data_IF_426108764291
#
_entry.id   IF_426108764291
#
_cell.length_a   1.000
_cell.length_b   1.000
_cell.length_c   1.000
_cell.angle_alpha   90.00
_cell.angle_beta   90.00
_cell.angle_gamma   90.00
#
_symmetry.space_group_name_H-M   'P 1'
#
loop_
_entity.id
_entity.type
_entity.pdbx_description
1 polymer ?
#
# COMPACT_ATOMS: atom_id res chain seq x y z
N UNK A 1 19.59 -29.41 -19.27
CA UNK A 1 19.10 -28.41 -19.63
C UNK A 1 18.93 -27.90 -18.23
N UNK A 2 19.12 -26.36 -18.24
CA UNK A 2 19.63 -25.98 -16.59
C UNK A 2 18.20 -25.12 -16.27
N UNK A 3 18.06 -25.86 -15.05
CA UNK A 3 16.57 -25.51 -14.31
C UNK A 3 16.90 -24.70 -13.88
N UNK A 4 17.86 -23.57 -13.47
CA UNK A 4 17.55 -22.06 -13.67
C UNK A 4 16.85 -20.90 -15.33
N UNK A 5 17.65 -21.29 -16.14
CA UNK A 5 16.68 -20.84 -17.01
C UNK A 5 15.33 -21.00 -17.18
N UNK A 6 14.76 -22.62 -17.06
CA UNK A 6 13.71 -22.53 -16.90
C UNK A 6 12.86 -21.73 -15.74
N UNK A 7 13.40 -21.64 -14.64
CA UNK A 7 13.00 -21.05 -13.24
C UNK A 7 12.59 -19.54 -13.70
N UNK A 8 13.53 -18.78 -14.81
CA UNK A 8 13.59 -17.30 -14.79
C UNK A 8 12.54 -17.26 -16.31
N UNK A 9 12.37 -18.07 -16.91
CA UNK A 9 11.39 -17.84 -17.84
C UNK A 9 10.35 -17.81 -17.59
N UNK A 10 9.72 -18.98 -16.13
CA UNK A 10 8.24 -18.99 -15.75
C UNK A 10 8.28 -18.07 -15.07
N UNK A 11 9.49 -17.51 -14.08
CA UNK A 11 9.28 -16.16 -13.21
C UNK A 11 8.46 -14.71 -14.63
N UNK A 12 9.24 -14.58 -15.33
CA UNK A 12 8.99 -13.18 -16.64
C UNK A 12 7.92 -13.75 -17.08
N UNK A 13 7.01 -14.96 -17.27
CA UNK A 13 5.54 -15.59 -17.87
C UNK A 13 4.83 -14.93 -16.97
N UNK A 14 5.08 -15.53 -15.74
CA UNK A 14 3.97 -14.80 -14.51
C UNK A 14 4.09 -13.38 -14.62
N UNK A 15 5.27 -12.47 -14.31
CA UNK A 15 5.11 -11.17 -13.90
C UNK A 15 4.64 -10.28 -15.49
N UNK A 16 4.75 -11.82 -17.10
CA UNK A 16 3.94 -10.65 -18.26
C UNK A 16 2.73 -10.69 -17.96
N UNK A 17 1.58 -12.25 -17.44
CA UNK A 17 0.55 -12.45 -16.96
C UNK A 17 -0.30 -11.31 -15.81
N UNK A 18 0.68 -10.89 -15.13
CA UNK A 18 0.27 -10.37 -13.90
C UNK A 18 -0.15 -8.87 -14.73
N UNK A 19 0.76 -8.23 -15.48
CA UNK A 19 0.72 -6.77 -16.22
C UNK A 19 -0.18 -7.03 -17.08
N UNK A 20 -0.27 -7.63 -17.73
CA UNK A 20 -1.85 -7.85 -18.57
C UNK A 20 -2.72 -8.09 -17.94
N UNK A 21 -3.05 -8.71 -16.64
CA UNK A 21 -4.24 -8.52 -15.87
C UNK A 21 -4.44 -7.23 -15.22
N UNK A 22 -3.92 -6.32 -15.12
CA UNK A 22 -3.41 -5.02 -14.32
C UNK A 22 -3.97 -4.03 -15.38
N UNK A 23 -3.69 -4.50 -17.03
CA UNK A 23 -4.65 -3.79 -18.01
C UNK A 23 -3.33 -2.23 -18.17
N UNK A 24 -4.30 -1.27 -18.81
CA UNK A 24 -3.46 -0.02 -18.92
C UNK A 24 -4.03 1.05 -17.49
N UNK A 25 -3.51 1.24 -16.76
CA UNK A 25 -3.71 2.25 -15.26
C UNK A 25 -3.76 3.61 -15.34
N UNK A 26 -4.06 3.77 -16.50
CA UNK A 26 -4.20 5.78 -16.85
C UNK A 26 -3.29 6.62 -15.82
N UNK A 27 -3.94 6.98 -15.45
CA UNK A 27 -2.98 8.00 -14.75
C UNK A 27 -2.70 7.73 -12.61
N UNK A 28 -3.51 6.19 -12.81
CA UNK A 28 -3.32 5.89 -11.53
C UNK A 28 -4.38 4.65 -11.10
N UNK A 29 -3.93 3.66 -10.17
CA UNK A 29 -4.57 2.74 -10.32
C UNK A 29 -4.29 2.17 -8.36
N UNK A 30 -5.45 1.28 -8.41
CA UNK A 30 -5.09 -0.26 -6.89
C UNK A 30 -5.45 -1.33 -7.54
N UNK A 31 -4.61 -2.06 -7.09
CA UNK A 31 -4.45 -3.31 -7.01
C UNK A 31 -4.22 -4.18 -5.65
N UNK A 32 -4.93 -5.57 -6.00
CA UNK A 32 -4.74 -5.93 -4.34
C UNK A 32 -3.38 -7.51 -4.86
N UNK A 33 -3.61 -7.49 -3.56
CA UNK A 33 -2.18 -8.85 -3.54
C UNK A 33 -3.08 -10.25 -3.93
N UNK A 34 -2.74 -10.99 -4.65
CA UNK A 34 -3.15 -12.47 -5.07
C UNK A 34 -3.77 -13.46 -3.88
N UNK A 35 -3.29 -13.32 -3.37
CA UNK A 35 -3.59 -14.19 -1.96
C UNK A 35 -5.07 -13.50 -1.76
N UNK A 36 -5.75 -14.30 -1.68
CA UNK A 36 -6.96 -13.83 -1.09
C UNK A 36 -7.47 -13.76 0.25
N UNK A 37 -6.49 -14.40 1.11
CA UNK A 37 -6.48 -13.81 2.64
C UNK A 37 -5.70 -13.04 3.13
N UNK A 38 -4.76 -12.40 2.13
CA UNK A 38 -4.49 -10.75 2.54
C UNK A 38 -5.37 -9.87 2.07
N UNK A 39 -6.16 -8.56 2.79
CA UNK A 39 -6.90 -7.85 3.08
C UNK A 39 -6.12 -6.58 2.61
N UNK A 40 -4.84 -6.69 1.35
CA UNK A 40 -4.30 -5.35 1.00
C UNK A 40 -4.03 -5.20 -0.49
N UNK A 41 -3.75 -3.76 -0.86
CA UNK A 41 -3.80 -3.50 -1.64
C UNK A 41 -2.10 -2.44 -2.19
N UNK A 42 -2.44 -1.88 -3.02
CA UNK A 42 -0.98 -1.32 -3.29
C UNK A 42 -1.67 -0.16 -4.66
N UNK A 43 -1.83 1.27 -4.41
CA UNK A 43 -1.68 2.13 -5.18
C UNK A 43 -0.72 2.72 -6.19
N UNK A 44 -0.78 2.28 -6.99
CA UNK A 44 0.17 2.71 -8.06
C UNK A 44 -0.16 4.31 -8.45
N UNK A 45 0.53 5.06 -8.38
CA UNK A 45 0.09 6.82 -9.44
C UNK A 45 1.16 7.57 -8.98
N UNK A 46 1.64 8.76 -9.79
CA UNK A 46 1.98 9.23 -9.79
C UNK A 46 2.72 10.02 -8.53
N UNK A 47 4.20 10.37 -8.81
CA UNK A 47 5.15 10.68 -6.89
C UNK A 47 5.34 11.68 -7.25
N UNK A 48 5.26 12.66 -6.04
CA UNK A 48 5.07 14.16 -5.94
C UNK A 48 6.20 14.80 -5.89
N UNK A 49 7.28 14.37 -5.39
CA UNK A 49 8.91 14.48 -5.32
C UNK A 49 9.69 14.63 -5.92
N UNK A 50 9.48 14.19 -7.83
CA UNK A 50 10.05 13.96 -8.54
C UNK A 50 9.26 14.11 -9.69
N UNK A 51 9.80 15.18 -10.80
CA UNK A 51 8.85 15.42 -12.27
C UNK A 51 8.99 13.62 -12.90
N UNK A 52 7.72 13.26 -13.34
CA UNK A 52 7.85 11.68 -14.14
C UNK A 52 8.07 11.09 -12.86
N UNK A 53 8.10 10.57 -11.49
CA UNK A 53 8.37 9.50 -11.06
C UNK A 53 6.85 8.71 -10.65
N UNK A 54 7.13 7.30 -10.28
CA UNK A 54 6.08 6.62 -10.02
C UNK A 54 6.40 6.55 -8.33
N UNK A 55 5.28 6.51 -7.78
CA UNK A 55 4.60 5.75 -6.48
C UNK A 55 4.14 4.50 -6.37
N UNK A 56 4.25 3.48 -5.62
CA UNK A 56 3.69 2.52 -5.11
C UNK A 56 3.35 2.73 -3.48
N UNK A 57 2.22 2.82 -3.16
CA UNK A 57 1.55 2.91 -1.73
C UNK A 57 0.52 1.94 -1.32
N UNK A 58 1.17 1.37 0.02
CA UNK A 58 0.43 0.52 0.31
C UNK A 58 -0.19 0.85 1.29
N UNK A 59 -1.30 0.00 1.40
CA UNK A 59 -2.80 0.00 2.43
C UNK A 59 -2.99 -0.98 2.80
N UNK A 60 -4.16 -1.15 4.06
CA UNK A 60 -4.97 -2.38 4.31
C UNK A 60 -5.70 -2.42 5.00
N UNK A 61 -6.75 -2.94 5.93
CA UNK A 61 -8.12 -2.81 6.83
C UNK A 61 -7.84 -1.61 7.66
N UNK A 62 -6.66 -1.34 7.84
CA UNK A 62 -6.40 -0.81 9.09
C UNK A 62 -5.52 0.58 8.95
N UNK A 63 -5.24 1.02 7.27
CA UNK A 63 -4.69 2.42 6.58
C UNK A 63 -3.40 2.29 6.25
N UNK A 64 -2.99 3.38 5.65
CA UNK A 64 -1.56 3.27 5.04
C UNK A 64 -0.29 2.58 5.77
N UNK A 65 0.51 2.06 5.04
CA UNK A 65 1.50 1.14 6.09
C UNK A 65 3.33 1.21 5.43
N UNK A 66 2.87 1.95 4.26
CA UNK A 66 4.09 2.30 3.37
C UNK A 66 4.50 2.67 1.94
N UNK A 67 5.36 3.08 1.29
CA UNK A 67 5.47 3.41 -0.15
C UNK A 67 6.84 3.32 -0.62
N UNK A 68 6.92 2.98 -2.01
CA UNK A 68 8.15 3.13 -2.58
C UNK A 68 8.43 3.74 -3.71
N UNK A 69 9.15 4.24 -4.08
CA UNK A 69 9.08 5.75 -5.35
C UNK A 69 9.73 5.09 -6.62
N UNK A 70 9.38 5.04 -7.99
CA UNK A 70 10.18 4.83 -9.25
C UNK A 70 10.34 6.18 -9.90
N UNK A 71 11.39 5.51 -11.00
CA UNK A 71 11.59 6.10 -11.78
C UNK A 71 10.66 6.42 -13.25
N UNK A 72 9.72 5.59 -13.05
CA UNK A 72 8.51 5.75 -14.19
C UNK A 72 7.31 4.49 -13.83
N UNK A 73 6.55 4.62 -14.78
CA UNK A 73 4.89 4.21 -14.70
C UNK A 73 5.20 2.29 -14.81
N UNK A 74 5.96 2.18 -15.77
CA UNK A 74 6.23 0.46 -16.12
C UNK A 74 7.44 -0.37 -14.94
N UNK A 75 7.98 1.05 -14.32
CA UNK A 75 8.72 0.15 -13.25
C UNK A 75 8.30 -0.48 -11.87
N UNK A 76 7.51 0.84 -11.65
CA UNK A 76 6.08 0.76 -10.52
C UNK A 76 5.17 -0.52 -10.73
N UNK A 77 4.73 -0.58 -12.19
CA UNK A 77 3.71 -1.84 -12.57
C UNK A 77 4.61 -3.18 -12.05
N UNK A 78 5.48 -3.04 -12.85
CA UNK A 78 6.59 -4.35 -12.65
C UNK A 78 6.83 -4.88 -11.76
N UNK A 79 7.24 -4.04 -10.30
CA UNK A 79 7.53 -3.93 -8.83
C UNK A 79 5.85 -4.35 -8.21
N UNK A 80 4.95 -3.82 -9.00
CA UNK A 80 3.16 -4.91 -7.85
C UNK A 80 3.04 -6.00 -8.33
N UNK A 81 3.35 -6.68 -9.93
CA UNK A 81 3.25 -7.50 -10.26
C UNK A 81 4.58 -8.42 -9.71
N UNK A 82 5.53 -8.39 -9.39
CA UNK A 82 6.51 -8.94 -9.03
C UNK A 82 6.18 -9.33 -7.31
N UNK A 83 5.41 -8.74 -6.54
CA UNK A 83 5.11 -8.54 -5.42
C UNK A 83 3.72 -9.55 -5.16
N UNK A 84 3.50 -9.56 -6.41
CA UNK A 84 2.09 -10.43 -6.47
C UNK A 84 0.69 -9.18 -6.19
N UNK A 85 0.71 -7.47 -6.50
CA UNK A 85 0.00 -6.88 -6.60
C UNK A 85 -0.56 -6.97 -7.78
N UNK A 86 -1.41 -7.39 -8.71
CA UNK A 86 -2.39 -6.97 -9.70
C UNK A 86 -4.00 -7.03 -9.99
N UNK A 87 -4.65 -8.17 -8.97
CA UNK A 87 -5.95 -7.82 -9.15
C UNK A 87 -6.66 -6.62 -9.18
N UNK A 88 -7.48 -5.75 -10.17
CA UNK A 88 -7.93 -4.45 -10.13
C UNK A 88 -8.90 -4.33 -9.26
N UNK A 89 -9.02 -3.23 -8.38
CA UNK A 89 -10.08 -2.89 -7.28
C UNK A 89 -10.03 -1.42 -7.24
N UNK A 90 -9.93 -0.28 -8.12
CA UNK A 90 -9.70 0.79 -8.14
C UNK A 90 -10.79 1.56 -6.86
N UNK A 91 -11.86 0.49 -6.16
CA UNK A 91 -12.48 1.04 -5.68
C UNK A 91 -12.48 0.91 -4.31
N UNK A 92 -11.20 0.23 -3.59
CA UNK A 92 -10.92 -0.32 -2.57
C UNK A 92 -10.55 0.99 -1.43
N UNK A 93 -10.12 2.01 -1.41
CA UNK A 93 -9.55 3.20 -0.65
C UNK A 93 -10.89 3.64 -0.61
N UNK A 94 -11.67 4.12 -1.74
CA UNK A 94 -13.24 4.33 -1.45
C UNK A 94 -14.20 3.51 -0.16
N UNK A 95 -14.05 2.25 -0.56
CA UNK A 95 -14.57 1.64 0.58
C UNK A 95 -14.22 1.76 2.26
N UNK A 96 -12.31 1.84 2.41
CA UNK A 96 -11.92 1.63 3.47
C UNK A 96 -11.69 2.63 4.15
N UNK A 97 -11.14 4.35 3.82
CA UNK A 97 -10.83 5.39 4.05
C UNK A 97 -11.44 6.01 5.01
N UNK A 98 -13.25 5.87 5.19
CA UNK A 98 -14.07 6.12 6.19
C UNK A 98 -14.32 5.38 7.25
N UNK A 99 -13.58 4.54 7.40
CA UNK A 99 -13.94 3.40 8.29
C UNK A 99 -13.18 3.66 9.62
N UNK A 100 -13.44 2.93 10.74
CA UNK A 100 -12.82 3.52 12.34
C UNK A 100 -11.83 2.58 12.15
N UNK A 101 -11.49 2.15 11.90
CA UNK A 101 -10.11 0.79 11.78
C UNK A 101 -9.45 1.84 10.78
N UNK A 102 -9.35 2.51 9.26
CA UNK A 102 -8.64 2.85 8.57
C UNK A 102 -8.09 4.00 9.50
N UNK A 103 -9.27 5.11 9.86
CA UNK A 103 -8.28 6.00 10.24
C UNK A 103 -8.23 6.31 11.54
N UNK A 104 -7.95 4.86 12.28
CA UNK A 104 -7.13 4.44 13.66
C UNK A 104 -5.75 4.63 12.98
N UNK A 105 -5.60 3.44 12.59
CA UNK A 105 -4.67 3.14 11.82
C UNK A 105 -3.74 4.28 10.96
N UNK A 106 -4.18 5.12 10.32
CA UNK A 106 -3.77 6.59 9.82
C UNK A 106 -3.33 7.30 11.33
N UNK A 107 -3.91 7.19 12.10
CA UNK A 107 -3.48 8.06 13.38
C UNK A 107 -1.75 7.65 13.92
N UNK A 108 -2.05 6.23 14.18
CA UNK A 108 -1.10 5.78 14.38
C UNK A 108 0.40 5.61 13.37
N UNK A 109 -0.03 5.92 12.34
CA UNK A 109 1.09 5.94 11.54
C UNK A 109 1.71 7.14 11.62
N UNK A 110 0.73 8.36 11.69
CA UNK A 110 1.26 9.66 12.33
C UNK A 110 1.86 10.06 13.36
N UNK A 111 1.58 9.09 14.27
CA UNK A 111 2.68 8.58 15.73
C UNK A 111 3.73 8.35 15.52
N UNK A 112 3.89 6.74 14.57
CA UNK A 112 5.43 6.43 14.19
C UNK A 112 6.08 7.35 13.37
N UNK A 113 5.50 8.43 12.39
CA UNK A 113 6.32 9.31 11.95
C UNK A 113 7.08 10.15 12.93
N UNK A 114 5.96 10.72 14.31
CA UNK A 114 6.19 11.35 14.79
C UNK A 114 7.87 11.36 15.87
N UNK A 115 7.97 9.60 16.00
CA UNK A 115 8.74 8.84 17.32
C UNK A 115 9.51 8.87 16.08
N UNK A 116 10.12 8.58 14.66
CA UNK A 116 11.09 8.29 13.87
C UNK A 116 11.74 9.86 13.60
N UNK A 117 10.79 11.25 13.52
CA UNK A 117 11.52 12.10 13.68
C UNK A 117 11.83 13.06 14.77
N UNK A 118 11.98 12.16 15.94
CA UNK A 118 12.74 12.28 17.33
C UNK A 118 11.51 13.62 18.05
N UNK A 119 10.40 13.45 18.00
CA UNK A 119 9.33 14.65 18.45
C UNK A 119 8.34 14.40 19.43
N UNK A 120 8.44 12.73 19.98
CA UNK A 120 7.97 11.95 20.80
C UNK A 120 8.52 11.07 21.17
N UNK A 121 8.29 10.55 22.36
CA UNK A 121 8.87 9.38 22.74
C UNK A 121 7.92 7.95 22.72
N UNK A 122 8.11 7.04 22.56
CA UNK A 122 7.38 5.82 22.76
C UNK A 122 5.93 5.47 23.53
N UNK A 123 6.74 6.08 24.64
CA UNK A 123 5.47 6.06 25.78
C UNK A 123 4.88 7.44 25.53
N UNK A 124 4.95 8.31 25.24
CA UNK A 124 3.93 9.67 24.40
C UNK A 124 3.09 9.13 23.30
N UNK A 125 3.39 8.14 22.68
CA UNK A 125 2.50 7.81 21.79
C UNK A 125 1.65 6.84 22.37
N UNK A 126 2.17 6.20 23.01
CA UNK A 126 0.95 5.20 23.58
C UNK A 126 -0.20 5.84 24.35
N UNK A 127 0.16 6.64 25.25
CA UNK A 127 -0.61 7.89 25.51
C UNK A 127 -1.62 8.69 24.92
N UNK A 128 -1.02 9.23 24.05
CA UNK A 128 -1.66 9.78 23.22
C UNK A 128 -2.91 9.02 21.86
N UNK A 129 -2.47 7.61 21.53
CA UNK A 129 -3.27 6.41 21.39
C UNK A 129 -4.53 6.30 22.38
N UNK A 130 -3.79 5.72 23.26
CA UNK A 130 -5.18 5.59 24.71
C UNK A 130 -5.98 6.98 24.56
N UNK A 131 -5.69 7.91 24.65
CA UNK A 131 -6.78 9.39 24.63
C UNK A 131 -7.57 9.55 23.51
N UNK A 132 -6.86 8.99 22.53
CA UNK A 132 -7.90 8.54 21.57
C UNK A 132 -8.77 7.47 21.40
N UNK A 133 -8.12 6.49 21.30
CA UNK A 133 -9.47 5.74 21.38
C UNK A 133 -10.32 5.88 22.54
N UNK A 134 -10.34 6.27 24.07
CA UNK A 134 -10.85 6.89 24.55
C UNK A 134 -11.95 7.42 23.84
N UNK A 135 -11.47 8.70 23.39
CA UNK A 135 -12.26 9.87 22.75
C UNK A 135 -13.37 9.02 21.61
N UNK A 136 -12.87 8.47 20.64
CA UNK A 136 -13.61 7.54 19.84
C UNK A 136 -14.83 6.64 20.36
N UNK A 137 -14.39 6.04 21.37
CA UNK A 137 -15.72 5.40 22.04
C UNK A 137 -16.62 5.90 22.84
N UNK A 138 -16.01 6.83 23.14
CA UNK A 138 -17.42 7.46 23.61
C UNK A 138 -18.10 8.70 22.67
N UNK A 139 -17.58 8.81 21.63
CA UNK A 139 -18.32 10.08 20.75
C UNK A 139 -19.56 8.44 19.71
N UNK A 140 -18.95 7.48 19.78
CA UNK A 140 -19.49 6.12 19.25
C UNK A 140 -20.83 5.77 20.27
N UNK A 141 -20.24 6.05 21.91
CA UNK A 141 -21.99 5.76 22.83
C UNK A 141 -22.79 7.09 22.56
#
# INVERSE_FOLDING_TARGET
MNTLEQRLAESQKRTLARLRAMGDIGEGAIVKHEDPTREQWQMIHPGVERAGGWRLTTFDLKGFSGHMCFAGKDEAMSEAARNGFYIRDDEALGRLQHTPAFIRGNYVLGLLEQINGGKITSFDAAAMLNEYDERMNRMAA
#
